data_IF_916502567752
#
_entry.id   IF_916502567752
#
_cell.length_a   1.000
_cell.length_b   1.000
_cell.length_c   1.000
_cell.angle_alpha   90.00
_cell.angle_beta   90.00
_cell.angle_gamma   90.00
#
_symmetry.space_group_name_H-M   'P 1'
#
loop_
_entity.id
_entity.type
_entity.pdbx_description
1 polymer ?
#
# COMPACT_ATOMS: atom_id res chain seq x y z
N UNK A 1 5.26 -2.69 -31.06
CA UNK A 1 5.98 -1.63 -29.22
C UNK A 1 5.01 -2.36 -28.35
N UNK A 2 5.31 -2.38 -27.13
CA UNK A 2 5.10 -2.64 -26.04
C UNK A 2 4.93 -1.75 -25.53
N UNK A 3 3.13 -1.65 -24.81
CA UNK A 3 2.55 -1.15 -24.17
C UNK A 3 2.62 -0.48 -23.23
N UNK A 4 2.98 0.68 -23.41
CA UNK A 4 2.76 1.03 -21.53
C UNK A 4 1.35 1.53 -20.69
N UNK A 5 1.59 1.25 -19.26
CA UNK A 5 0.61 1.16 -18.39
C UNK A 5 0.49 2.39 -17.31
N UNK A 6 -0.12 2.74 -17.25
CA UNK A 6 -0.45 3.47 -15.92
C UNK A 6 -0.46 2.80 -14.57
N UNK A 7 0.35 2.82 -13.32
CA UNK A 7 0.45 2.07 -12.16
C UNK A 7 0.20 3.32 -11.04
N UNK A 8 -0.56 2.83 -10.25
CA UNK A 8 -0.46 3.40 -9.00
C UNK A 8 0.50 3.51 -7.79
N UNK A 9 1.35 4.18 -7.59
CA UNK A 9 2.03 3.90 -6.18
C UNK A 9 1.56 5.03 -5.02
N UNK A 10 1.31 4.10 -3.64
CA UNK A 10 0.79 4.35 -2.57
C UNK A 10 1.82 4.31 -1.09
N UNK A 11 2.41 3.19 -1.09
CA UNK A 11 3.75 3.25 -0.16
C UNK A 11 5.28 3.43 -0.95
N UNK A 12 5.88 2.54 -0.93
CA UNK A 12 7.48 2.11 -1.15
C UNK A 12 8.06 3.04 -2.48
N UNK A 13 6.94 2.94 -3.49
CA UNK A 13 6.94 3.31 -4.66
C UNK A 13 6.89 4.89 -5.10
N UNK A 14 6.58 5.10 -3.80
CA UNK A 14 6.61 6.96 -3.85
C UNK A 14 7.73 7.18 -3.73
N UNK A 15 8.86 6.36 -3.58
CA UNK A 15 10.50 7.39 -3.26
C UNK A 15 10.95 6.84 -4.45
N UNK A 16 11.29 8.40 -4.93
CA UNK A 16 12.02 8.61 -6.48
C UNK A 16 12.88 7.84 -6.82
N UNK A 17 14.53 7.32 -5.78
CA UNK A 17 15.80 6.89 -5.91
C UNK A 17 14.84 5.49 -5.89
N UNK A 18 14.20 4.89 -5.27
CA UNK A 18 14.01 3.45 -5.41
C UNK A 18 13.32 2.67 -6.27
N UNK A 19 12.61 3.65 -6.76
CA UNK A 19 11.96 3.32 -8.57
C UNK A 19 12.70 4.04 -9.60
N UNK A 20 13.72 5.07 -9.47
CA UNK A 20 14.70 4.60 -10.43
C UNK A 20 15.77 3.73 -10.46
N UNK A 21 15.84 2.80 -9.46
CA UNK A 21 16.74 1.73 -9.39
C UNK A 21 16.01 0.73 -10.08
N UNK A 22 14.37 0.28 -9.35
CA UNK A 22 13.98 -0.61 -9.41
C UNK A 22 13.31 -0.93 -10.75
N UNK A 23 13.09 0.56 -11.30
CA UNK A 23 11.96 0.49 -13.00
C UNK A 23 12.89 1.96 -13.53
N UNK A 24 13.89 1.66 -14.14
CA UNK A 24 14.35 2.62 -14.34
C UNK A 24 13.18 3.45 -15.85
N UNK A 25 12.44 2.60 -16.33
CA UNK A 25 11.91 3.34 -17.78
C UNK A 25 10.65 3.79 -16.89
N UNK A 26 10.31 3.78 -15.48
CA UNK A 26 9.33 3.92 -15.25
C UNK A 26 9.06 6.01 -15.37
N UNK A 27 8.05 6.63 -15.66
CA UNK A 27 7.98 7.91 -15.48
C UNK A 27 7.02 8.81 -14.22
N UNK A 28 7.23 9.50 -13.54
CA UNK A 28 5.88 10.18 -13.04
C UNK A 28 5.30 10.84 -14.38
N UNK A 29 3.51 10.66 -14.06
CA UNK A 29 2.88 11.55 -15.03
C UNK A 29 2.11 12.27 -14.28
N UNK A 30 1.86 11.99 -12.66
CA UNK A 30 1.34 13.24 -11.65
C UNK A 30 0.78 12.40 -9.76
N UNK A 31 0.68 13.34 -9.29
CA UNK A 31 -0.37 12.98 -8.36
C UNK A 31 -1.51 12.62 -8.40
N UNK A 32 -2.29 12.23 -7.78
CA UNK A 32 -3.68 11.86 -7.68
C UNK A 32 -4.07 11.37 -6.79
N UNK A 33 -5.46 10.99 -6.15
CA UNK A 33 -5.91 10.07 -4.70
C UNK A 33 -6.71 9.50 -5.46
N UNK A 34 -6.80 8.06 -4.41
CA UNK A 34 -7.54 6.88 -4.72
C UNK A 34 -8.99 6.75 -3.52
N UNK A 35 -9.99 7.32 -4.90
CA UNK A 35 -11.61 7.58 -3.73
C UNK A 35 -11.97 5.82 -3.35
N UNK A 36 -12.49 6.17 -1.87
CA UNK A 36 -13.09 5.08 -1.29
C UNK A 36 -12.26 3.44 -0.99
N UNK A 37 -11.26 4.28 -0.59
CA UNK A 37 -9.88 3.35 0.32
C UNK A 37 -9.52 4.15 0.97
N UNK A 38 -8.79 3.27 2.15
CA UNK A 38 -7.94 3.45 2.84
C UNK A 38 -6.24 3.18 2.65
N UNK A 39 -5.34 4.05 3.33
CA UNK A 39 -4.02 3.21 3.80
C UNK A 39 -3.91 2.35 4.86
N UNK A 40 -3.40 1.42 4.74
CA UNK A 40 -3.33 0.57 6.17
C UNK A 40 -1.59 -0.14 5.97
N UNK A 41 -1.41 -0.80 6.96
CA UNK A 41 -0.61 -1.82 7.05
C UNK A 41 -0.47 -3.08 7.76
N UNK A 42 0.21 -3.86 6.88
CA UNK A 42 -0.34 -5.60 7.08
C UNK A 42 1.15 -6.45 6.98
N UNK A 43 0.82 -7.68 7.20
CA UNK A 43 1.44 -8.76 6.42
C UNK A 43 2.97 -9.33 6.73
N UNK A 44 3.48 -8.68 8.31
CA UNK A 44 4.76 -9.20 8.52
C UNK A 44 4.75 -9.49 10.30
N UNK A 45 5.72 -10.56 10.46
CA UNK A 45 6.06 -10.72 12.23
C UNK A 45 7.39 -9.52 12.46
N UNK A 46 7.93 -9.19 10.67
CA UNK A 46 9.16 -8.39 11.19
C UNK A 46 9.07 -7.10 10.28
N UNK A 47 7.45 -6.49 10.56
CA UNK A 47 7.57 -5.22 9.80
C UNK A 47 6.15 -5.58 8.86
N UNK A 48 5.32 -5.08 9.08
CA UNK A 48 4.15 -4.57 8.12
C UNK A 48 4.50 -3.81 6.83
N UNK A 49 3.63 -4.13 5.68
CA UNK A 49 3.65 -3.67 4.30
C UNK A 49 2.40 -2.73 3.99
N UNK A 50 2.53 -1.69 3.43
CA UNK A 50 1.39 -0.81 3.35
C UNK A 50 0.40 -1.72 2.09
N UNK A 51 -0.38 -1.57 2.38
CA UNK A 51 -1.60 -1.93 1.23
C UNK A 51 -2.63 -0.83 1.41
N UNK A 52 -4.00 -0.75 0.45
CA UNK A 52 -5.08 -0.12 0.61
C UNK A 52 -6.28 -1.11 0.78
N UNK A 53 -7.52 -0.89 1.10
CA UNK A 53 -8.65 -1.59 1.58
C UNK A 53 -10.09 -0.50 0.97
N UNK A 54 -11.43 -1.17 1.04
CA UNK A 54 -12.16 0.16 0.57
C UNK A 54 -12.58 0.28 1.98
N UNK A 55 -12.99 1.90 1.95
CA UNK A 55 -13.66 2.43 3.23
C UNK A 55 -14.05 3.60 2.62
N UNK A 56 -15.49 3.87 2.59
CA UNK A 56 -16.23 4.72 1.75
C UNK A 56 -16.19 5.96 2.96
N UNK A 57 -15.95 7.02 1.74
CA UNK A 57 -15.94 8.48 2.25
C UNK A 57 -13.88 8.73 2.83
N UNK A 58 -13.27 7.70 2.74
CA UNK A 58 -11.93 7.82 2.67
C UNK A 58 -11.65 8.52 1.36
N UNK A 59 -10.08 8.70 1.27
CA UNK A 59 -8.63 8.98 0.59
C UNK A 59 -7.52 8.61 0.16
N UNK A 60 -6.76 7.75 -0.77
CA UNK A 60 -5.59 7.26 -0.63
C UNK A 60 -4.26 8.59 -1.35
N UNK A 61 -3.96 9.21 -0.88
CA UNK A 61 -2.89 10.27 -1.99
C UNK A 61 -2.08 9.46 -2.77
N UNK A 62 -2.05 9.52 -3.89
CA UNK A 62 -1.29 8.76 -4.85
C UNK A 62 -0.25 9.20 -6.10
N UNK A 63 0.90 8.59 -6.04
CA UNK A 63 1.75 8.88 -7.31
C UNK A 63 1.17 7.64 -8.61
N UNK A 64 1.00 8.77 -9.69
CA UNK A 64 0.70 8.17 -11.30
C UNK A 64 2.29 7.79 -11.79
N UNK A 65 2.35 6.51 -12.34
CA UNK A 65 3.45 5.99 -13.14
C UNK A 65 3.11 5.38 -14.68
N UNK A 66 3.93 6.03 -15.37
CA UNK A 66 4.02 5.47 -16.67
C UNK A 66 5.08 4.17 -16.79
N UNK A 67 4.51 3.24 -17.08
CA UNK A 67 5.47 1.74 -16.50
C UNK A 67 5.79 1.22 -17.99
N UNK A 68 6.58 0.41 -18.17
CA UNK A 68 6.54 -0.43 -19.40
C UNK A 68 6.70 -1.77 -18.91
N UNK A 69 6.33 -2.66 -19.59
CA UNK A 69 6.01 -4.10 -19.07
C UNK A 69 7.37 -4.93 -18.51
N UNK A 70 8.59 -4.28 -18.76
CA UNK A 70 9.87 -4.28 -18.29
C UNK A 70 10.17 -4.21 -16.56
N UNK A 71 9.47 -2.50 -16.49
CA UNK A 71 9.06 -2.10 -15.33
C UNK A 71 7.99 -2.81 -14.66
N UNK A 72 7.29 -3.50 -15.03
CA UNK A 72 5.82 -4.32 -14.60
C UNK A 72 6.62 -5.97 -13.85
N UNK A 73 7.31 -6.23 -14.78
CA UNK A 73 8.18 -7.54 -14.22
C UNK A 73 8.82 -7.36 -13.07
N UNK A 74 9.67 -5.87 -12.95
CA UNK A 74 10.04 -5.71 -11.62
C UNK A 74 9.78 -5.26 -10.52
N UNK A 75 8.36 -4.73 -10.96
CA UNK A 75 7.11 -4.46 -9.84
C UNK A 75 6.52 -5.98 -9.67
N UNK A 76 6.12 -6.82 -10.48
CA UNK A 76 5.96 -8.10 -9.77
C UNK A 76 6.84 -8.81 -8.96
N UNK A 77 7.77 -8.94 -8.93
CA UNK A 77 8.91 -9.36 -8.34
C UNK A 77 9.01 -8.77 -6.82
N UNK A 78 8.81 -7.31 -7.01
CA UNK A 78 9.08 -6.94 -5.50
C UNK A 78 7.79 -7.14 -4.81
N UNK A 79 6.82 -7.14 -5.57
CA UNK A 79 5.63 -7.05 -4.23
C UNK A 79 4.82 -8.44 -3.96
N UNK A 80 5.49 -9.45 -5.15
CA UNK A 80 5.30 -10.94 -4.88
C UNK A 80 4.27 -11.26 -5.60
N UNK A 81 3.67 -10.67 -6.35
CA UNK A 81 2.48 -11.51 -7.36
C UNK A 81 3.18 -12.46 -8.16
N UNK A 82 2.11 -13.10 -7.85
CA UNK A 82 0.82 -12.65 -7.35
C UNK A 82 0.39 -13.32 -5.73
N UNK A 83 1.46 -13.69 -5.48
CA UNK A 83 1.28 -15.03 -3.54
C UNK A 83 0.65 -13.82 -2.26
N UNK A 84 1.56 -12.86 -2.56
CA UNK A 84 2.02 -11.54 -1.74
C UNK A 84 0.68 -10.68 -2.10
N UNK A 85 1.01 -9.77 -3.00
CA UNK A 85 0.31 -8.86 -3.67
C UNK A 85 -1.17 -9.19 -5.06
N UNK A 86 -1.89 -8.71 -5.32
CA UNK A 86 -2.75 -9.20 -6.27
C UNK A 86 -2.72 -8.15 -7.38
N UNK A 87 -3.12 -7.82 -8.54
CA UNK A 87 -3.53 -6.80 -9.29
C UNK A 87 -4.85 -6.42 -9.63
N UNK A 88 -5.26 -4.84 -9.04
CA UNK A 88 -6.65 -4.43 -9.67
C UNK A 88 -6.64 -3.33 -10.84
N UNK A 89 -7.85 -3.12 -11.22
CA UNK A 89 -7.72 -1.72 -12.28
C UNK A 89 -8.57 -1.11 -10.84
N UNK A 90 -7.89 0.34 -11.14
CA UNK A 90 -8.69 1.39 -10.26
C UNK A 90 -8.74 2.78 -10.75
N UNK A 91 -9.91 3.47 -10.86
CA UNK A 91 -10.24 4.60 -11.76
C UNK A 91 -9.46 5.91 -10.78
N UNK A 92 -8.93 6.74 -11.69
CA UNK A 92 -8.30 7.85 -10.66
C UNK A 92 -8.51 8.83 -11.50
N UNK A 93 -8.59 10.05 -11.31
CA UNK A 93 -8.27 11.78 -12.09
C UNK A 93 -7.15 12.26 -12.43
N UNK A 94 -6.65 12.19 -13.37
CA UNK A 94 -5.45 12.74 -13.60
C UNK A 94 -5.79 14.48 -14.69
N UNK A 95 -5.46 15.20 -14.42
CA UNK A 95 -5.76 16.52 -14.88
C UNK A 95 -7.15 16.60 -15.18
N UNK A 96 -8.23 16.36 -14.15
CA UNK A 96 -9.96 16.47 -14.74
C UNK A 96 -10.78 15.13 -15.14
N UNK A 97 -9.51 14.45 -15.73
CA UNK A 97 -9.85 13.26 -16.29
C UNK A 97 -9.82 11.81 -15.96
N UNK A 98 -11.24 10.98 -15.47
CA UNK A 98 -10.72 9.75 -15.81
C UNK A 98 -10.13 8.80 -16.38
N UNK A 99 -9.05 8.25 -15.38
CA UNK A 99 -8.33 7.24 -16.09
C UNK A 99 -8.03 5.76 -15.45
N UNK A 100 -7.56 4.60 -16.17
CA UNK A 100 -7.98 3.15 -15.27
C UNK A 100 -6.44 3.19 -15.25
N UNK A 101 -5.82 2.89 -14.23
CA UNK A 101 -5.00 2.33 -13.98
C UNK A 101 -4.70 1.56 -12.68
N UNK A 102 -3.32 0.45 -12.72
CA UNK A 102 -2.80 -0.90 -12.50
C UNK A 102 -2.27 -0.27 -10.87
N UNK A 103 -2.63 -1.54 -9.82
CA UNK A 103 -2.30 -1.38 -8.62
C UNK A 103 -2.31 -2.51 -8.21
N UNK A 104 -1.44 -2.34 -7.03
CA UNK A 104 -1.16 -4.08 -6.32
C UNK A 104 -1.78 -3.81 -5.22
N UNK A 105 -2.53 -4.54 -4.78
CA UNK A 105 -3.58 -4.86 -3.23
C UNK A 105 -3.21 -6.04 -2.60
N UNK A 106 -2.69 -5.92 -1.05
CA UNK A 106 -2.31 -7.56 -0.33
C UNK A 106 -3.62 -8.19 -0.49
N UNK A 107 -3.28 -9.18 -0.61
CA UNK A 107 -4.12 -10.44 -0.38
C UNK A 107 -4.59 -10.58 0.58
N UNK A 108 -6.04 -10.76 1.09
CA UNK A 108 -6.70 -11.13 1.59
C UNK A 108 -5.59 -12.10 3.22
N UNK A 109 -6.34 -11.90 4.28
CA UNK A 109 -5.98 -12.79 5.16
C UNK A 109 -4.87 -12.38 6.07
N UNK A 110 -4.01 -11.42 6.07
CA UNK A 110 -2.75 -11.09 6.90
C UNK A 110 -3.04 -9.97 7.86
N UNK A 111 -2.60 -10.36 9.06
CA UNK A 111 -2.34 -8.88 10.51
C UNK A 111 -2.08 -7.92 10.13
N UNK A 112 -2.53 -7.37 10.92
CA UNK A 112 -2.30 -5.61 10.82
C UNK A 112 -1.61 -5.59 11.38
N UNK A 113 -0.27 -4.64 11.59
CA UNK A 113 0.95 -4.36 12.29
C UNK A 113 1.55 -2.97 11.82
N UNK A 114 2.82 -3.08 12.84
CA UNK A 114 3.56 -1.62 12.60
C UNK A 114 4.58 -1.49 11.25
N UNK A 115 4.54 -0.68 10.19
CA UNK A 115 6.44 -1.13 9.65
C UNK A 115 7.24 -0.68 10.59
N UNK A 116 8.05 -1.49 9.51
CA UNK A 116 9.48 -1.21 10.34
C UNK A 116 9.95 0.52 9.76
N UNK A 117 10.66 0.99 10.77
CA UNK A 117 11.49 2.52 10.43
C UNK A 117 11.80 2.51 9.36
N UNK A 118 13.08 1.86 8.92
CA UNK A 118 13.65 1.78 7.36
C UNK A 118 12.24 2.14 6.69
N UNK A 119 11.25 1.24 6.14
CA UNK A 119 10.14 0.99 5.23
C UNK A 119 9.54 2.25 5.29
N UNK A 120 9.24 2.63 6.97
CA UNK A 120 8.26 3.56 7.29
C UNK A 120 8.61 4.73 6.44
N UNK A 121 9.93 5.31 7.20
CA UNK A 121 11.36 6.40 6.37
C UNK A 121 10.79 6.85 4.88
N UNK A 122 11.23 5.64 4.19
CA UNK A 122 11.28 5.57 2.76
C UNK A 122 10.07 5.77 2.76
N UNK A 123 8.57 5.37 2.83
CA UNK A 123 7.55 6.18 2.59
C UNK A 123 7.50 7.42 3.09
N UNK A 124 8.25 7.95 4.03
CA UNK A 124 7.93 9.64 4.42
C UNK A 124 8.65 10.09 3.68
N UNK A 125 9.85 9.94 2.87
CA UNK A 125 10.39 10.74 2.32
C UNK A 125 9.86 10.88 0.94
N UNK A 126 9.01 9.71 0.20
CA UNK A 126 8.19 9.86 -0.99
C UNK A 126 7.38 11.01 -0.86
N UNK A 127 6.13 10.84 0.29
CA UNK A 127 5.16 11.88 0.83
C UNK A 127 5.75 13.10 0.31
N UNK A 128 7.05 13.60 1.21
CA UNK A 128 7.91 14.83 0.74
C UNK A 128 8.12 15.35 -0.14
N UNK A 129 8.32 14.19 -0.87
CA UNK A 129 8.64 14.70 -2.36
C UNK A 129 7.67 15.00 -3.27
N UNK A 130 6.51 14.26 -3.10
CA UNK A 130 5.27 14.33 -3.88
C UNK A 130 4.50 15.47 -2.82
N UNK A 131 4.77 16.06 -1.85
CA UNK A 131 3.86 17.58 -1.30
C UNK A 131 2.53 16.80 -0.54
N UNK A 132 2.83 15.72 -0.21
CA UNK A 132 1.12 14.84 0.54
C UNK A 132 1.70 15.34 1.88
N UNK A 133 0.67 15.29 2.61
CA UNK A 133 0.67 15.83 4.23
C UNK A 133 1.11 13.99 5.10
N UNK A 134 2.16 13.99 5.57
CA UNK A 134 2.69 13.39 6.29
C UNK A 134 1.95 12.42 7.74
N UNK A 135 0.99 13.41 8.13
CA UNK A 135 0.49 13.60 9.15
C UNK A 135 -0.81 12.24 8.60
N UNK A 136 -1.21 11.97 7.18
CA UNK A 136 -1.99 11.16 7.15
C UNK A 136 -1.32 9.66 6.89
N UNK A 137 -0.30 9.75 6.62
CA UNK A 137 0.75 8.37 6.84
C UNK A 137 0.73 8.02 8.43
N UNK A 138 1.01 9.20 9.51
CA UNK A 138 1.23 8.83 10.57
C UNK A 138 -0.20 8.16 11.18
N UNK A 139 -1.40 9.04 10.59
CA UNK A 139 -2.91 8.25 11.11
C UNK A 139 -2.84 6.80 10.79
N UNK A 140 -2.44 6.39 9.75
CA UNK A 140 -2.39 5.19 8.95
C UNK A 140 -1.72 4.03 9.37
N UNK A 141 0.07 4.48 9.91
CA UNK A 141 0.40 3.73 11.21
C UNK A 141 -0.16 3.54 12.37
N UNK A 142 -0.93 4.75 13.26
CA UNK A 142 -1.48 4.15 14.20
C UNK A 142 -2.83 3.88 14.27
N UNK A 143 -3.53 3.93 13.33
CA UNK A 143 -4.82 2.71 13.27
C UNK A 143 -4.03 1.31 12.93
N UNK A 144 -3.26 1.26 12.23
CA UNK A 144 -2.93 0.16 11.99
C UNK A 144 -2.17 -0.97 12.87
N UNK A 145 -1.43 0.15 13.87
CA UNK A 145 -1.39 -0.09 15.30
C UNK A 145 -2.49 -0.94 16.49
N UNK A 146 -3.15 0.33 16.42
CA UNK A 146 -4.45 -0.43 17.01
C UNK A 146 -5.00 -1.26 16.78
N UNK A 147 -5.55 -1.60 15.49
CA UNK A 147 -6.50 -2.78 15.07
C UNK A 147 -5.45 -3.73 15.09
N UNK A 148 -3.91 -3.86 15.06
CA UNK A 148 -3.61 -5.49 15.12
C UNK A 148 -3.68 -5.56 17.19
N UNK A 149 -3.33 -4.17 17.74
CA UNK A 149 -3.76 -4.62 19.50
C UNK A 149 -4.82 -5.22 19.51
N UNK A 150 -6.50 -4.41 18.75
CA UNK A 150 -7.98 -5.02 18.65
C UNK A 150 -7.74 -6.72 18.26
N UNK A 151 -6.76 -6.61 17.68
CA UNK A 151 -7.28 -8.13 16.81
C UNK A 151 -6.18 -9.30 18.22
N UNK A 152 -5.18 -8.85 18.59
CA UNK A 152 -4.82 -9.81 19.54
C UNK A 152 -5.78 -10.08 20.86
N UNK A 153 -5.97 -8.76 21.04
CA UNK A 153 -7.00 -8.82 22.58
C UNK A 153 -8.46 -9.71 22.38
N UNK A 154 -8.97 -9.93 20.85
CA UNK A 154 -9.75 -10.62 20.59
C UNK A 154 -9.40 -11.99 20.36
N UNK A 155 -8.29 -12.42 19.88
CA UNK A 155 -7.49 -14.00 20.20
C UNK A 155 -7.43 -14.40 21.18
N UNK A 156 -6.56 -13.52 22.21
CA UNK A 156 -6.34 -13.55 23.49
C UNK A 156 -8.07 -14.26 24.23
N UNK A 157 -8.91 -13.41 24.18
CA UNK A 157 -10.08 -13.34 25.00
C UNK A 157 -10.70 -14.85 24.41
N UNK A 158 -10.94 -14.91 23.22
CA UNK A 158 -11.59 -16.63 22.48
C UNK A 158 -10.28 -17.61 22.77
N UNK A 159 -9.14 -17.32 23.58
CA UNK A 159 -8.47 -18.58 23.57
C UNK A 159 -8.24 -18.69 25.37
N UNK A 160 -8.84 -17.78 26.23
CA UNK A 160 -9.49 -17.82 27.39
C UNK A 160 -10.40 -18.60 27.40
N UNK A 161 -11.55 -18.33 26.54
CA UNK A 161 -13.14 -18.81 27.01
C UNK A 161 -12.70 -20.00 26.30
N UNK A 162 -12.03 -20.75 25.65
CA UNK A 162 -11.74 -22.03 25.35
C UNK A 162 -11.22 -22.51 26.19
N UNK A 163 -10.18 -22.18 26.61
CA UNK A 163 -9.42 -23.16 27.98
C UNK A 163 -10.71 -22.99 29.41
N UNK A 164 -11.78 -22.45 29.43
CA UNK A 164 -12.27 -22.58 30.48
C UNK A 164 -13.32 -23.39 30.65
N UNK A 165 -13.57 -23.97 29.00
CA UNK A 165 -14.58 -24.65 28.77
C UNK A 165 -13.98 -26.04 28.72
N UNK A 166 -12.56 -26.33 28.56
CA UNK A 166 -12.31 -27.61 28.67
C UNK A 166 -11.71 -28.02 29.92
N UNK A 167 -11.92 -27.33 31.51
CA UNK A 167 -10.72 -27.24 32.35
C UNK A 167 -11.75 -27.00 33.44
#
# INVERSE_FOLDING_TARGET
MAKSRLYIAYGSNLHLPQMAFRCPTAKVVGASEVQGYELLFRGGSRGAVATIEPLEGSSVPVLLWKIRPQDELSLDRYEGFPNFYRKEMLEVELNGKPLNAMVYIMNDGREFGAPSDFYLHTIAEGYESAGFDTDFLDQAVEKSIRLAQEQQAAEDAQFNLWQQKWW
#
